data_IF_143207949735
#
_entry.id   IF_143207949735
#
_cell.length_a   1.000
_cell.length_b   1.000
_cell.length_c   1.000
_cell.angle_alpha   90.00
_cell.angle_beta   90.00
_cell.angle_gamma   90.00
#
_symmetry.space_group_name_H-M   'P 1'
#
loop_
_entity.id
_entity.type
_entity.pdbx_description
1 polymer ?
#
# COMPACT_ATOMS: atom_id res chain seq x y z
N UNK A 1 4.81 3.09 -33.99
CA UNK A 1 4.45 1.61 -33.60
C UNK A 1 6.28 1.16 -33.43
N UNK A 2 6.77 1.07 -31.80
CA UNK A 2 8.15 0.17 -31.06
C UNK A 2 8.11 -0.94 -31.40
N UNK A 3 9.06 -1.57 -32.04
CA UNK A 3 8.99 -3.06 -32.22
C UNK A 3 10.14 -3.58 -31.53
N UNK A 4 9.62 -4.64 -30.44
CA UNK A 4 10.76 -5.22 -29.47
C UNK A 4 10.83 -6.65 -30.20
N UNK A 5 12.49 -6.77 -30.07
CA UNK A 5 13.09 -7.93 -30.72
C UNK A 5 12.92 -8.90 -29.24
N UNK A 6 13.02 -10.40 -28.93
CA UNK A 6 13.46 -10.75 -27.49
C UNK A 6 13.59 -12.46 -28.11
N UNK A 7 14.78 -11.99 -27.92
CA UNK A 7 15.99 -13.74 -27.52
C UNK A 7 15.03 -14.91 -26.15
N UNK A 8 14.45 -16.18 -27.08
CA UNK A 8 14.24 -16.74 -26.37
C UNK A 8 15.05 -17.91 -26.14
N UNK A 9 15.68 -18.34 -24.90
CA UNK A 9 16.18 -19.66 -24.61
C UNK A 9 15.07 -20.74 -25.15
N UNK A 10 15.51 -22.20 -25.44
CA UNK A 10 14.64 -23.30 -25.79
C UNK A 10 13.64 -23.73 -23.97
N UNK A 11 14.26 -23.54 -23.37
CA UNK A 11 13.51 -24.32 -22.32
C UNK A 11 12.44 -22.83 -21.63
N UNK A 12 12.80 -21.91 -21.82
CA UNK A 12 11.48 -20.69 -21.88
C UNK A 12 10.38 -20.46 -22.90
N UNK A 13 10.72 -20.83 -23.62
CA UNK A 13 10.03 -21.02 -25.13
C UNK A 13 9.14 -22.29 -24.55
N UNK A 14 9.52 -23.75 -24.19
CA UNK A 14 8.70 -24.20 -24.21
C UNK A 14 7.40 -24.08 -23.09
N UNK A 15 7.87 -23.21 -21.94
CA UNK A 15 7.30 -22.91 -20.89
C UNK A 15 6.26 -21.98 -21.17
N UNK A 16 6.69 -21.23 -21.91
CA UNK A 16 5.63 -20.14 -22.89
C UNK A 16 4.31 -20.95 -23.62
N UNK A 17 4.70 -21.64 -24.55
CA UNK A 17 3.98 -22.91 -25.23
C UNK A 17 3.26 -23.74 -24.11
N UNK A 18 3.62 -24.16 -22.95
CA UNK A 18 2.50 -24.79 -21.92
C UNK A 18 1.16 -23.48 -21.82
N UNK A 19 2.04 -22.68 -21.52
CA UNK A 19 1.12 -21.56 -20.42
C UNK A 19 0.36 -20.40 -21.51
N UNK A 20 0.76 -20.39 -22.64
CA UNK A 20 -0.34 -19.67 -23.32
C UNK A 20 -1.78 -20.11 -23.92
N UNK A 21 -1.91 -21.25 -24.17
CA UNK A 21 -3.06 -21.80 -24.06
C UNK A 21 -3.31 -21.46 -25.99
N UNK A 22 -3.96 -21.29 -26.54
CA UNK A 22 -4.28 -20.40 -27.76
C UNK A 22 -3.81 -19.42 -28.11
N UNK A 23 -2.89 -18.34 -27.38
CA UNK A 23 -2.64 -17.37 -27.28
C UNK A 23 -1.66 -16.94 -28.76
N UNK A 24 -1.61 -16.50 -29.76
CA UNK A 24 -0.25 -15.94 -30.17
C UNK A 24 0.72 -14.99 -29.19
N UNK A 25 2.15 -15.90 -29.47
CA UNK A 25 3.69 -15.74 -28.56
C UNK A 25 3.75 -14.39 -27.96
N UNK A 26 3.38 -13.21 -28.89
CA UNK A 26 3.92 -11.88 -28.84
C UNK A 26 2.53 -11.58 -28.04
N UNK A 27 1.52 -11.74 -28.46
CA UNK A 27 0.57 -11.17 -27.90
C UNK A 27 0.47 -11.70 -25.99
N UNK A 28 1.09 -12.93 -25.92
CA UNK A 28 1.17 -13.31 -24.29
C UNK A 28 2.41 -12.95 -23.88
N UNK A 29 3.80 -12.46 -24.61
CA UNK A 29 4.54 -11.63 -23.92
C UNK A 29 4.11 -10.56 -24.00
N UNK A 30 3.62 -9.33 -24.66
CA UNK A 30 3.17 -8.08 -24.49
C UNK A 30 2.33 -7.95 -23.21
N UNK A 31 1.30 -8.85 -23.09
CA UNK A 31 0.50 -9.30 -22.09
C UNK A 31 1.18 -9.54 -20.63
N UNK A 32 1.99 -10.40 -20.36
CA UNK A 32 2.59 -10.83 -19.11
C UNK A 32 3.58 -9.59 -19.51
N UNK A 33 4.32 -8.37 -20.08
CA UNK A 33 5.37 -7.83 -19.82
C UNK A 33 4.76 -6.28 -19.03
N UNK A 34 3.12 -6.51 -19.74
CA UNK A 34 2.85 -5.16 -19.28
C UNK A 34 2.31 -5.36 -17.61
N UNK A 35 1.78 -6.51 -17.29
CA UNK A 35 1.58 -7.11 -16.19
C UNK A 35 2.83 -7.21 -15.16
N UNK A 36 3.78 -7.87 -15.57
CA UNK A 36 4.90 -7.29 -15.00
C UNK A 36 5.79 -5.59 -14.46
N UNK A 37 5.17 -4.84 -15.80
CA UNK A 37 5.41 -3.49 -15.32
C UNK A 37 4.73 -2.81 -14.44
N UNK A 38 3.46 -3.22 -14.29
CA UNK A 38 2.40 -2.83 -13.10
C UNK A 38 2.66 -2.81 -12.42
N UNK A 39 3.06 -4.41 -11.72
CA UNK A 39 3.84 -4.92 -10.52
C UNK A 39 5.11 -3.87 -10.17
N UNK A 40 5.82 -3.73 -10.92
CA UNK A 40 6.75 -3.16 -10.58
C UNK A 40 6.44 -1.60 -9.97
N UNK A 41 5.57 -0.77 -10.87
CA UNK A 41 5.10 0.78 -10.93
C UNK A 41 4.44 0.51 -9.11
N UNK A 42 3.61 -0.51 -9.00
CA UNK A 42 2.91 -0.92 -7.63
C UNK A 42 3.81 -0.54 -6.95
N UNK A 43 4.96 -1.65 -6.75
CA UNK A 43 5.99 -1.35 -5.42
C UNK A 43 6.64 -0.45 -5.62
N UNK A 44 7.08 0.43 -6.85
CA UNK A 44 7.37 2.27 -6.52
C UNK A 44 6.59 3.16 -6.93
N UNK A 45 5.36 2.86 -6.68
CA UNK A 45 4.70 4.47 -6.58
C UNK A 45 4.84 4.44 -4.63
N UNK A 46 4.75 5.87 -4.88
CA UNK A 46 5.08 6.56 -4.08
C UNK A 46 3.45 6.44 -3.40
N UNK A 47 3.58 5.59 -2.10
CA UNK A 47 2.38 5.61 -1.67
C UNK A 47 1.77 6.70 -1.15
N UNK A 48 0.78 7.51 -1.41
CA UNK A 48 0.87 8.88 -1.51
C UNK A 48 -0.38 9.09 -0.63
N UNK A 49 -0.12 7.89 0.34
CA UNK A 49 -1.34 8.15 1.49
C UNK A 49 -0.63 7.38 3.08
N UNK A 50 0.30 6.62 2.59
CA UNK A 50 1.66 5.77 3.85
C UNK A 50 2.15 7.15 4.41
N UNK A 51 2.15 7.53 5.60
CA UNK A 51 3.01 7.84 7.10
C UNK A 51 4.39 7.96 6.35
N UNK A 52 5.00 8.55 5.81
CA UNK A 52 6.71 7.53 5.94
C UNK A 52 7.49 7.72 7.18
N UNK A 53 8.32 6.91 7.56
CA UNK A 53 9.06 6.49 8.66
C UNK A 53 9.73 8.25 9.06
N UNK A 54 9.79 8.95 8.10
CA UNK A 54 10.64 10.58 8.60
C UNK A 54 9.04 11.16 9.02
N UNK A 55 7.85 10.74 8.97
CA UNK A 55 6.60 11.46 9.58
C UNK A 55 6.44 10.68 10.62
N UNK A 56 6.47 9.56 11.00
CA UNK A 56 6.41 8.82 12.08
C UNK A 56 7.59 9.17 12.73
N UNK A 57 8.96 9.48 12.96
CA UNK A 57 9.68 10.18 13.68
C UNK A 57 9.19 11.82 14.09
N UNK A 58 8.59 12.50 12.89
CA UNK A 58 8.41 14.08 13.35
C UNK A 58 7.11 14.23 14.62
N UNK A 59 6.02 13.15 14.04
CA UNK A 59 4.69 12.76 14.87
C UNK A 59 4.74 12.52 16.36
N UNK A 60 6.63 11.49 16.71
CA UNK A 60 6.75 11.24 17.61
C UNK A 60 7.40 12.30 18.29
N UNK A 61 8.10 13.19 17.93
CA UNK A 61 8.85 14.20 18.63
C UNK A 61 7.59 15.80 18.64
N UNK A 62 6.33 15.61 17.84
CA UNK A 62 5.75 16.73 18.02
C UNK A 62 4.30 16.25 19.67
N UNK A 63 4.24 14.87 19.48
CA UNK A 63 3.95 13.89 20.79
C UNK A 63 4.57 14.08 21.66
N UNK A 64 5.85 13.97 22.21
CA UNK A 64 6.87 14.16 23.10
C UNK A 64 6.68 15.47 23.34
N UNK A 65 6.63 16.67 22.75
CA UNK A 65 6.22 18.14 23.12
C UNK A 65 5.38 18.39 24.02
N UNK A 66 4.21 17.65 23.97
CA UNK A 66 2.81 17.67 24.76
C UNK A 66 2.54 16.54 25.25
N UNK A 67 3.50 16.02 25.84
CA UNK A 67 3.19 14.81 26.80
C UNK A 67 2.60 15.24 27.97
N UNK A 68 1.47 14.00 28.35
CA UNK A 68 0.84 14.76 29.51
C UNK A 68 1.67 12.89 30.83
N UNK A 69 1.35 13.18 32.44
CA UNK A 69 1.79 12.39 32.78
C UNK A 69 0.89 11.01 32.65
N UNK A 70 1.06 10.31 32.69
CA UNK A 70 -0.12 9.06 32.97
C UNK A 70 -1.00 9.28 33.24
N UNK A 71 -1.40 9.50 34.49
CA UNK A 71 -2.58 9.76 35.39
C UNK A 71 -3.35 10.98 35.00
N UNK A 72 -3.06 12.21 34.13
CA UNK A 72 -3.63 13.39 33.65
C UNK A 72 -3.98 12.69 32.26
N UNK A 73 -3.46 11.71 31.71
CA UNK A 73 -4.34 11.64 30.14
C UNK A 73 -5.47 10.30 30.81
N UNK A 74 -4.88 9.48 31.96
CA UNK A 74 -6.18 8.53 31.83
C UNK A 74 -7.62 9.49 33.02
N UNK A 75 -7.24 10.54 33.45
CA UNK A 75 -8.35 11.78 33.64
C UNK A 75 -8.91 12.17 32.88
N UNK A 76 -8.09 12.79 31.66
CA UNK A 76 -8.75 13.08 30.54
C UNK A 76 -9.72 12.47 29.61
N UNK A 77 -9.19 11.14 29.42
CA UNK A 77 -9.78 9.63 28.72
C UNK A 77 -10.91 9.11 29.25
N UNK A 78 -11.10 9.26 30.47
CA UNK A 78 -12.60 9.29 31.49
C UNK A 78 -13.34 9.90 31.53
N UNK A 79 -13.32 11.36 31.48
CA UNK A 79 -13.48 13.00 31.19
C UNK A 79 -14.49 12.37 30.04
N UNK A 80 -13.55 12.30 28.85
CA UNK A 80 -13.46 12.38 27.56
C UNK A 80 -15.28 11.14 27.35
N UNK A 81 -14.67 9.95 27.84
CA UNK A 81 -15.61 8.79 27.62
C UNK A 81 -17.08 8.93 28.41
N UNK A 82 -17.11 9.59 29.51
CA UNK A 82 -18.12 9.53 30.20
C UNK A 82 -18.88 11.27 29.48
N UNK A 83 -18.43 12.25 29.00
CA UNK A 83 -18.81 13.28 28.15
C UNK A 83 -19.78 12.89 26.89
N UNK A 84 -19.31 11.61 26.11
CA UNK A 84 -18.97 11.26 24.98
C UNK A 84 -21.10 10.00 25.19
N UNK A 85 -20.51 9.50 26.35
CA UNK A 85 -21.52 8.54 26.94
C UNK A 85 -22.94 9.05 26.78
N UNK A 86 -22.86 10.44 27.75
CA UNK A 86 -24.01 11.57 28.28
C UNK A 86 -24.65 11.85 27.13
N UNK A 87 -23.70 12.98 26.46
CA UNK A 87 -24.14 12.87 24.50
C UNK A 87 -24.76 11.72 23.79
N UNK A 88 -24.66 10.80 23.76
CA UNK A 88 -25.16 9.30 23.06
C UNK A 88 -27.04 9.33 24.11
N UNK A 89 -26.42 9.73 25.57
CA UNK A 89 -27.69 9.62 26.02
C UNK A 89 -29.23 10.84 26.14
N UNK A 90 -28.67 11.44 25.28
CA UNK A 90 -29.34 12.70 25.33
C UNK A 90 -29.97 12.64 23.88
N UNK A 91 -29.60 11.94 22.82
CA UNK A 91 -29.59 12.46 21.53
C UNK A 91 -30.66 10.78 21.56
N UNK A 92 -30.96 10.17 22.48
CA UNK A 92 -31.97 8.58 22.03
C UNK A 92 -33.24 9.19 22.95
#
# INVERSE_FOLDING_TARGET
>A
MTTVTVELRDEVRAAIDQVRGEQDVAAFLATAGERAAMRRLVRHAPRADELTPADHIRMAAEAEADSLPIEEFRQLVMTQIAADADAEARAS
#
